data_IF_502251539836
#
_entry.id   IF_502251539836
#
_cell.length_a   1.000
_cell.length_b   1.000
_cell.length_c   1.000
_cell.angle_alpha   90.00
_cell.angle_beta   90.00
_cell.angle_gamma   90.00
#
_symmetry.space_group_name_H-M   'P 1'
#
loop_
_entity.id
_entity.type
_entity.pdbx_description
1 polymer ?
#
# COMPACT_ATOMS: atom_id res chain seq x y z
N UNK A 1 7.67 6.70 -22.04
CA UNK A 1 7.98 5.23 -21.15
C UNK A 1 8.27 4.98 -19.78
N UNK A 2 9.14 5.64 -19.11
CA UNK A 2 8.73 5.86 -17.81
C UNK A 2 8.19 6.72 -17.14
N UNK A 3 7.75 8.04 -17.65
CA UNK A 3 6.82 8.97 -16.98
C UNK A 3 5.73 8.46 -17.12
N UNK A 4 5.44 7.84 -18.56
CA UNK A 4 4.10 7.56 -19.15
C UNK A 4 3.33 6.33 -18.26
N UNK A 5 4.57 5.31 -17.20
CA UNK A 5 3.70 4.38 -16.44
C UNK A 5 4.16 4.63 -15.19
N UNK A 6 4.63 6.15 -14.44
CA UNK A 6 4.95 6.06 -13.26
C UNK A 6 5.16 7.71 -13.15
N UNK A 7 5.06 8.60 -13.66
CA UNK A 7 4.53 10.03 -13.22
C UNK A 7 2.54 9.65 -13.75
N UNK A 8 1.83 9.31 -12.64
CA UNK A 8 0.42 9.14 -12.97
C UNK A 8 0.14 9.93 -11.88
N UNK A 9 -0.84 10.36 -11.95
CA UNK A 9 -1.94 11.00 -10.56
C UNK A 9 -3.39 10.24 -10.41
N UNK A 10 -3.75 9.50 -9.16
CA UNK A 10 -4.34 8.48 -9.23
C UNK A 10 -5.88 8.93 -8.47
N UNK A 11 -6.82 9.29 -8.12
CA UNK A 11 -8.13 9.42 -7.46
C UNK A 11 -8.54 7.83 -6.86
N UNK A 12 -8.86 7.74 -5.79
CA UNK A 12 -9.69 6.36 -5.31
C UNK A 12 -11.14 6.35 -6.20
N UNK A 13 -11.53 5.24 -6.48
CA UNK A 13 -13.01 5.43 -7.03
C UNK A 13 -14.26 5.08 -6.09
N UNK A 14 -14.66 6.41 -6.48
CA UNK A 14 -15.24 6.79 -5.39
C UNK A 14 -16.73 6.11 -5.15
N UNK A 15 -17.53 5.43 -6.13
CA UNK A 15 -18.23 4.33 -5.52
C UNK A 15 -17.83 2.98 -4.36
N UNK A 16 -16.72 2.67 -4.31
CA UNK A 16 -16.45 1.46 -3.81
C UNK A 16 -15.28 2.29 -2.77
N UNK A 17 -15.12 3.63 -2.08
CA UNK A 17 -14.66 4.15 -1.32
C UNK A 17 -15.59 3.22 0.41
N UNK A 18 -14.54 3.88 1.34
CA UNK A 18 -15.02 3.43 2.26
C UNK A 18 -14.98 4.88 3.36
N UNK A 19 -15.65 4.84 4.31
CA UNK A 19 -16.15 5.84 5.22
C UNK A 19 -15.40 5.72 6.19
N UNK A 20 -15.68 6.74 7.44
CA UNK A 20 -15.38 6.25 8.63
C UNK A 20 -16.56 5.93 9.34
N UNK A 21 -17.88 6.22 8.84
CA UNK A 21 -19.02 5.80 9.21
C UNK A 21 -19.36 4.21 8.87
N UNK A 22 -18.68 3.52 8.15
CA UNK A 22 -18.58 2.13 7.68
C UNK A 22 -18.05 1.06 8.44
N UNK A 23 -17.09 2.06 10.31
CA UNK A 23 -16.38 1.34 10.95
C UNK A 23 -17.13 1.82 12.75
N UNK A 24 -17.72 0.69 13.26
CA UNK A 24 -18.04 1.01 14.92
C UNK A 24 -16.93 2.09 15.33
N UNK A 25 -17.11 3.23 15.68
CA UNK A 25 -16.34 4.20 16.85
C UNK A 25 -15.06 4.16 16.28
N UNK A 26 -14.54 4.44 15.07
CA UNK A 26 -13.32 4.80 14.28
C UNK A 26 -14.03 6.65 14.33
N UNK A 27 -12.74 7.10 14.95
CA UNK A 27 -12.59 8.26 14.77
C UNK A 27 -11.09 8.93 13.72
N UNK A 28 -11.53 10.02 12.68
CA UNK A 28 -10.02 10.20 12.13
C UNK A 28 -9.92 11.95 12.29
N UNK A 29 -8.51 11.98 12.81
CA UNK A 29 -8.15 13.61 12.26
C UNK A 29 -7.19 13.90 11.28
N UNK A 30 -7.46 14.49 10.35
CA UNK A 30 -7.26 15.22 9.11
C UNK A 30 -5.73 15.99 9.17
N UNK A 31 -4.69 15.65 8.60
CA UNK A 31 -3.77 16.92 8.68
C UNK A 31 -3.60 16.98 7.03
N UNK A 32 -2.57 17.61 7.20
CA UNK A 32 -1.58 18.53 5.59
C UNK A 32 -0.12 18.34 6.47
N UNK A 33 0.54 18.06 5.75
CA UNK A 33 2.46 18.29 5.51
C UNK A 33 3.03 18.31 4.43
N UNK A 34 4.20 18.57 4.08
CA UNK A 34 5.36 18.86 3.06
C UNK A 34 6.04 17.86 2.44
N UNK A 35 6.13 17.39 1.60
CA UNK A 35 6.83 16.77 1.33
C UNK A 35 8.01 17.25 0.48
N UNK A 36 8.75 16.40 -0.33
CA UNK A 36 10.35 17.14 -0.38
C UNK A 36 10.38 18.58 -1.63
N UNK A 37 9.47 18.26 -2.22
CA UNK A 37 8.93 20.01 -2.91
C UNK A 37 8.38 20.49 -2.86
N UNK A 38 7.75 20.95 -1.80
CA UNK A 38 6.79 21.82 -1.10
C UNK A 38 5.34 21.28 -1.27
N UNK A 39 4.95 20.23 -1.96
CA UNK A 39 3.65 19.82 -2.50
C UNK A 39 3.31 19.05 -0.80
N UNK A 40 2.12 19.57 -0.80
CA UNK A 40 1.26 19.15 0.73
C UNK A 40 0.87 17.87 0.23
N UNK A 41 0.81 16.65 1.49
CA UNK A 41 0.63 15.33 1.18
C UNK A 41 -1.06 15.14 2.48
N UNK A 42 -1.80 15.15 2.20
CA UNK A 42 -3.33 14.11 2.79
C UNK A 42 -2.74 13.06 3.85
N UNK A 43 -2.90 13.90 5.47
CA UNK A 43 -2.47 12.73 6.35
C UNK A 43 -3.95 12.38 7.15
N UNK A 44 -3.75 11.60 7.79
CA UNK A 44 -5.27 10.87 8.53
C UNK A 44 -4.77 10.30 9.64
N UNK A 45 -4.81 11.05 10.75
CA UNK A 45 -5.13 9.66 11.99
C UNK A 45 -6.06 8.93 12.74
N UNK A 46 -6.61 7.79 12.08
CA UNK A 46 -7.25 7.23 12.86
C UNK A 46 -7.10 6.65 14.47
N UNK A 47 -8.13 6.49 14.71
CA UNK A 47 -8.02 6.20 16.34
C UNK A 47 -9.45 5.36 16.54
N UNK A 48 -9.53 4.36 17.89
CA UNK A 48 -10.60 3.41 18.54
C UNK A 48 -10.39 3.13 19.94
N UNK A 49 -11.18 4.44 20.68
CA UNK A 49 -11.34 4.61 21.73
C UNK A 49 -10.11 5.21 22.49
N UNK A 50 -9.82 4.69 23.58
CA UNK A 50 -9.00 4.72 24.46
C UNK A 50 -6.87 4.11 24.86
N UNK A 51 -6.27 4.58 25.24
CA UNK A 51 -4.85 3.45 25.37
C UNK A 51 -4.74 3.04 24.05
N UNK A 52 -4.42 3.74 23.44
CA UNK A 52 -3.42 3.63 22.21
C UNK A 52 -1.71 3.09 22.82
N UNK A 53 -1.18 2.57 22.16
CA UNK A 53 0.14 1.64 22.24
C UNK A 53 1.49 2.00 21.27
N UNK A 54 1.07 2.44 20.55
CA UNK A 54 1.98 2.57 19.09
C UNK A 54 0.83 3.30 18.13
N UNK A 55 2.02 3.75 17.34
CA UNK A 55 1.25 4.09 15.87
C UNK A 55 1.77 3.41 14.79
N UNK A 56 0.68 2.73 13.77
CA UNK A 56 0.80 2.15 12.70
C UNK A 56 1.05 2.93 11.95
N UNK A 57 2.18 3.30 10.95
CA UNK A 57 2.00 4.50 9.49
C UNK A 57 1.77 3.41 8.52
N UNK A 58 0.32 3.50 8.15
CA UNK A 58 0.34 2.80 6.92
C UNK A 58 0.91 3.69 5.32
N UNK A 59 1.32 3.00 4.42
CA UNK A 59 2.38 3.45 2.32
C UNK A 59 0.66 2.29 2.15
N UNK A 60 0.25 2.88 0.97
CA UNK A 60 -0.48 2.57 0.29
C UNK A 60 -0.29 1.81 -1.25
N UNK A 61 -0.24 1.04 -1.87
CA UNK A 61 0.00 0.56 -3.09
C UNK A 61 -0.21 1.63 -4.30
N UNK A 62 0.63 1.34 -5.62
CA UNK A 62 0.76 1.54 -6.68
C UNK A 62 -0.43 2.35 -6.90
N UNK A 63 -1.06 3.10 -7.70
CA UNK A 63 -2.10 3.46 -8.92
C UNK A 63 -3.49 2.76 -8.76
N UNK A 64 -3.84 3.09 -7.51
CA UNK A 64 -5.58 2.61 -7.00
C UNK A 64 -6.12 3.73 -6.23
N UNK A 65 -5.64 4.80 -6.45
CA UNK A 65 -5.85 6.27 -5.65
C UNK A 65 -4.69 6.28 -4.42
N UNK A 66 -5.22 7.09 -3.36
CA UNK A 66 -4.40 7.04 -1.96
C UNK A 66 -4.89 5.68 -0.77
N UNK A 67 -4.93 6.66 0.52
CA UNK A 67 -5.08 5.87 1.68
C UNK A 67 -6.40 5.12 1.49
N UNK A 68 -7.67 5.25 1.47
CA UNK A 68 -8.86 4.46 1.23
C UNK A 68 -8.63 3.08 1.25
N UNK A 69 -7.87 2.66 0.00
CA UNK A 69 -8.01 1.23 -0.08
C UNK A 69 -7.53 0.40 1.28
N UNK A 70 -6.87 1.31 2.23
CA UNK A 70 -6.48 0.52 3.75
C UNK A 70 -7.53 0.84 4.77
N UNK A 71 -8.26 1.37 4.59
CA UNK A 71 -9.31 1.74 5.58
C UNK A 71 -9.79 1.16 6.67
N UNK A 72 -10.10 -0.66 6.00
CA UNK A 72 -9.99 -1.46 7.03
C UNK A 72 -9.08 -2.02 7.40
N UNK A 73 -7.58 -1.75 7.32
CA UNK A 73 -6.99 -2.69 8.20
C UNK A 73 -6.09 -1.11 9.07
N UNK A 74 -6.71 -0.25 8.51
CA UNK A 74 -6.52 1.00 9.54
C UNK A 74 -7.74 1.17 10.89
N UNK A 75 -8.49 0.41 10.62
CA UNK A 75 -9.62 0.22 11.71
C UNK A 75 -9.76 -1.09 12.33
N UNK A 76 -8.99 -2.08 11.64
CA UNK A 76 -8.00 -3.18 12.36
C UNK A 76 -6.93 -2.80 13.49
N UNK A 77 -6.13 -2.06 13.07
CA UNK A 77 -5.34 -1.72 13.85
C UNK A 77 -5.61 -0.61 14.74
N UNK A 78 -6.79 0.06 15.04
CA UNK A 78 -7.49 1.47 15.56
C UNK A 78 -8.39 0.94 16.56
N UNK A 79 -9.00 -0.32 16.62
CA UNK A 79 -9.02 -0.98 17.11
C UNK A 79 -8.69 -1.79 18.31
N UNK A 80 -7.46 -2.25 17.95
CA UNK A 80 -6.61 -3.15 18.39
C UNK A 80 -5.84 -2.48 19.12
N UNK A 81 -5.66 -1.02 19.87
CA UNK A 81 -5.19 -0.19 20.30
C UNK A 81 -3.97 0.23 19.65
N UNK A 82 -3.84 1.04 18.46
CA UNK A 82 -2.84 1.70 17.91
C UNK A 82 -3.31 3.23 17.57
N UNK A 83 -2.41 4.03 17.14
CA UNK A 83 -3.25 5.29 16.15
C UNK A 83 -2.79 4.83 14.93
N UNK A 84 -3.88 5.13 14.07
CA UNK A 84 -2.80 4.73 12.70
C UNK A 84 -2.97 6.19 11.75
N UNK A 85 -1.65 6.20 11.13
CA UNK A 85 -1.46 7.32 10.24
C UNK A 85 -1.29 6.81 8.95
N UNK A 86 -2.35 7.15 8.29
CA UNK A 86 -2.45 6.95 6.95
C UNK A 86 -2.12 8.25 6.09
N UNK A 87 -1.26 7.99 4.71
CA UNK A 87 -1.44 9.26 3.40
C UNK A 87 -1.90 9.08 2.68
N UNK A 88 -1.87 10.40 1.77
CA UNK A 88 -2.05 10.34 0.42
C UNK A 88 -0.87 10.67 -0.28
N UNK A 89 0.02 9.56 -0.85
CA UNK A 89 1.09 10.25 -1.95
C UNK A 89 1.20 11.02 -2.89
N UNK A 90 2.17 11.83 -3.17
CA UNK A 90 2.28 12.82 -4.30
C UNK A 90 1.17 12.56 -5.22
N UNK A 91 0.51 13.65 -5.85
CA UNK A 91 -0.25 13.35 -6.69
C UNK A 91 -1.71 12.55 -7.13
N UNK A 92 -1.86 11.81 -5.52
CA UNK A 92 -2.69 10.84 -5.03
C UNK A 92 -3.73 11.51 -4.47
N UNK A 93 -5.40 11.30 -4.91
CA UNK A 93 -5.94 11.52 -3.75
C UNK A 93 -6.03 13.04 -3.35
N UNK A 94 -6.57 13.58 -2.27
CA UNK A 94 -6.08 14.79 -1.48
C UNK A 94 -4.70 15.20 -1.94
N UNK A 95 -3.79 14.68 -2.17
CA UNK A 95 -2.47 15.33 -1.98
C UNK A 95 -2.20 16.30 -3.12
N UNK A 96 -1.46 16.96 -3.02
CA UNK A 96 -0.88 17.93 -4.33
C UNK A 96 0.53 17.47 -5.28
N UNK A 97 0.22 17.60 -6.48
CA UNK A 97 1.45 17.10 -7.16
C UNK A 97 0.74 17.13 -8.99
N UNK A 98 1.51 17.63 -9.55
CA UNK A 98 1.22 17.29 -11.27
C UNK A 98 1.36 15.78 -11.31
N UNK A 99 1.96 14.93 -11.01
CA UNK A 99 1.82 13.77 -10.89
C UNK A 99 3.39 12.96 -10.03
N UNK A 100 2.68 11.85 -9.36
CA UNK A 100 4.09 11.01 -8.60
C UNK A 100 5.42 11.53 -8.89
N UNK A 101 5.60 11.08 -10.15
CA UNK A 101 7.14 11.34 -10.74
C UNK A 101 8.13 10.06 -11.01
N UNK A 102 7.71 9.01 -10.12
CA UNK A 102 8.55 7.74 -10.15
C UNK A 102 8.55 6.84 -9.05
N UNK A 103 8.70 5.50 -8.86
CA UNK A 103 8.69 4.74 -7.78
C UNK A 103 9.10 5.05 -6.54
N UNK A 104 10.58 5.65 -6.35
CA UNK A 104 11.23 6.11 -4.95
C UNK A 104 10.22 7.79 -4.59
N UNK A 105 9.95 8.39 -5.21
CA UNK A 105 8.62 9.37 -4.49
C UNK A 105 8.01 8.75 -3.26
N UNK A 106 7.06 7.59 -3.31
CA UNK A 106 6.65 6.82 -2.03
C UNK A 106 7.72 6.33 -0.87
N UNK A 107 8.83 6.18 -1.25
CA UNK A 107 9.99 6.53 -0.11
C UNK A 107 10.63 7.64 0.51
N UNK A 108 10.49 8.95 -0.32
CA UNK A 108 10.21 10.27 -0.12
C UNK A 108 9.10 10.38 1.17
N UNK A 109 8.13 10.32 0.33
CA UNK A 109 6.83 10.46 0.72
C UNK A 109 6.30 10.27 2.60
N UNK A 110 6.71 8.97 2.67
CA UNK A 110 6.99 8.21 3.77
C UNK A 110 8.17 8.61 4.94
N UNK A 111 8.89 9.03 4.36
CA UNK A 111 10.37 9.47 5.18
C UNK A 111 9.41 11.30 5.34
N UNK A 112 9.13 11.92 5.02
CA UNK A 112 8.44 12.96 5.59
C UNK A 112 7.21 12.80 6.59
N UNK A 113 6.80 11.60 5.87
CA UNK A 113 5.39 11.28 6.76
C UNK A 113 5.46 10.90 7.92
N UNK A 114 6.74 9.98 8.13
CA UNK A 114 7.39 9.86 9.75
C UNK A 114 7.50 10.94 10.49
N UNK A 115 8.59 11.68 9.47
CA UNK A 115 9.45 12.70 10.31
C UNK A 115 8.21 13.65 10.98
N UNK A 116 6.47 13.72 10.02
CA UNK A 116 5.82 15.02 10.19
C UNK A 116 4.95 14.13 11.62
N UNK A 117 4.85 13.12 11.35
CA UNK A 117 4.02 12.06 12.90
C UNK A 117 5.00 12.25 14.28
N UNK A 118 6.48 12.12 14.04
CA UNK A 118 7.68 12.54 15.34
C UNK A 118 7.51 13.88 15.50
N UNK A 119 7.64 14.76 14.73
CA UNK A 119 7.57 16.15 15.20
C UNK A 119 6.21 17.10 15.49
N UNK A 120 5.25 16.33 15.37
CA UNK A 120 4.08 16.77 15.55
C UNK A 120 3.53 16.93 17.24
N UNK A 121 3.50 17.76 18.08
CA UNK A 121 2.85 17.93 19.21
C UNK A 121 1.44 17.44 19.40
N UNK A 122 0.61 17.45 18.31
CA UNK A 122 -0.63 16.97 18.43
C UNK A 122 -0.53 15.31 18.09
N UNK A 123 0.42 14.51 17.75
CA UNK A 123 0.56 13.42 17.48
C UNK A 123 1.27 13.13 18.71
N UNK A 124 0.86 11.65 19.74
CA UNK A 124 1.40 11.49 20.90
C UNK A 124 2.59 10.57 20.27
N UNK A 125 3.75 10.81 21.34
CA UNK A 125 4.91 10.44 21.01
C UNK A 125 4.83 8.86 21.74
N UNK A 126 4.83 7.84 20.65
CA UNK A 126 4.80 6.48 20.33
C UNK A 126 5.53 5.76 19.90
N UNK A 127 5.76 4.35 19.84
CA UNK A 127 6.26 3.64 19.59
C UNK A 127 5.94 3.36 17.85
N UNK A 128 6.99 3.59 16.76
CA UNK A 128 6.40 3.44 15.27
C UNK A 128 6.87 2.02 14.87
N UNK A 129 5.94 1.83 14.45
CA UNK A 129 5.67 0.61 13.08
C UNK A 129 4.95 0.66 11.71
N UNK A 130 5.50 0.08 10.75
CA UNK A 130 5.40 0.58 9.10
C UNK A 130 4.17 -0.97 8.89
N UNK A 131 3.42 -0.55 8.04
CA UNK A 131 2.62 -1.68 6.72
C UNK A 131 2.36 -0.99 5.79
N UNK A 132 2.75 -2.16 5.14
CA UNK A 132 2.97 -1.55 3.47
C UNK A 132 2.34 -2.95 2.70
N UNK A 133 1.51 -2.49 1.55
CA UNK A 133 1.40 -3.49 0.43
C UNK A 133 1.88 -3.21 -1.04
N UNK A 134 2.43 -3.93 -1.64
CA UNK A 134 3.06 -3.60 -3.21
C UNK A 134 3.70 -2.50 -3.22
N UNK A 135 3.48 -1.45 -3.73
CA UNK A 135 4.87 -0.04 -3.61
C UNK A 135 5.04 0.21 -2.01
N UNK A 136 3.92 0.10 -1.29
CA UNK A 136 4.04 0.86 -0.07
C UNK A 136 4.64 -0.52 0.56
N UNK A 137 4.83 -1.67 0.31
CA UNK A 137 5.57 -2.68 0.71
C UNK A 137 6.56 -2.31 0.48
N UNK A 138 7.29 -1.90 -0.30
CA UNK A 138 8.58 -1.61 -0.76
C UNK A 138 8.61 -0.49 -0.17
N UNK A 139 8.11 0.68 0.06
CA UNK A 139 8.11 1.97 0.93
C UNK A 139 8.75 1.99 2.03
N UNK A 140 7.61 1.06 3.30
CA UNK A 140 8.16 0.70 4.16
C UNK A 140 9.57 0.02 4.23
N UNK A 141 9.87 -1.08 3.46
CA UNK A 141 11.45 -1.52 3.99
C UNK A 141 12.43 -0.54 3.11
N UNK A 142 12.06 -0.01 2.11
CA UNK A 142 13.39 0.75 1.72
C UNK A 142 13.86 2.27 2.77
N UNK A 143 12.64 2.87 3.31
CA UNK A 143 12.74 4.12 4.14
C UNK A 143 13.33 3.81 5.55
N UNK A 144 13.51 2.42 5.68
CA UNK A 144 14.48 2.02 6.93
C UNK A 144 15.86 2.52 7.25
N UNK A 145 16.35 2.66 5.36
CA UNK A 145 17.37 3.36 5.27
C UNK A 145 17.54 4.89 6.24
N UNK A 146 16.49 5.40 6.31
CA UNK A 146 16.47 6.44 6.95
C UNK A 146 15.95 7.16 8.48
N UNK A 147 15.42 5.73 8.78
CA UNK A 147 14.10 5.85 9.98
C UNK A 147 14.47 4.50 10.52
N UNK A 148 15.84 4.36 11.35
CA UNK A 148 16.45 3.13 12.15
C UNK A 148 15.68 3.08 13.71
N UNK A 149 14.91 3.79 14.16
CA UNK A 149 14.51 3.96 15.08
C UNK A 149 12.56 3.45 15.11
N UNK A 150 12.54 3.16 13.74
CA UNK A 150 10.85 2.20 13.87
C UNK A 150 11.32 0.91 14.02
N UNK A 151 10.44 0.48 15.09
CA UNK A 151 10.17 -0.83 15.81
C UNK A 151 9.49 -2.04 15.18
N UNK A 152 9.16 -1.93 14.15
CA UNK A 152 8.73 -3.22 13.13
C UNK A 152 8.00 -2.82 11.77
N UNK A 153 8.69 -3.39 10.92
CA UNK A 153 7.35 -3.42 9.27
C UNK A 153 6.76 -4.53 8.98
N UNK A 154 5.95 -4.45 8.68
CA UNK A 154 5.55 -5.53 7.77
C UNK A 154 4.92 -5.26 6.34
N UNK A 155 5.65 -5.77 5.32
CA UNK A 155 5.70 -5.84 3.89
C UNK A 155 4.83 -7.32 3.62
N UNK A 156 4.22 -6.43 2.67
CA UNK A 156 2.98 -7.66 2.00
C UNK A 156 3.04 -7.35 0.43
N UNK A 157 3.44 -8.30 -0.44
CA UNK A 157 3.49 -8.64 -2.32
C UNK A 157 4.62 -7.15 -2.11
N UNK A 158 5.60 -6.80 -1.53
CA UNK A 158 6.45 -6.05 -1.86
C UNK A 158 7.47 -6.55 -2.55
N UNK A 159 8.73 -5.63 -2.82
CA UNK A 159 9.95 -5.53 -3.66
C UNK A 159 11.10 -5.12 -3.33
N UNK A 160 12.38 -5.21 -3.42
CA UNK A 160 13.91 -4.97 -3.45
C UNK A 160 14.50 -3.55 -3.86
N UNK A 161 13.90 -3.55 -5.00
CA UNK A 161 14.24 -1.98 -5.42
C UNK A 161 13.49 -1.50 -6.28
N UNK A 162 13.00 0.16 -6.66
CA UNK A 162 12.09 0.60 -7.36
C UNK A 162 12.42 -0.13 -9.06
N UNK A 163 13.64 -0.22 -9.79
CA UNK A 163 13.46 -0.71 -10.59
C UNK A 163 13.02 -2.23 -11.08
N UNK A 164 12.80 -3.14 -9.51
CA UNK A 164 12.12 -4.58 -9.60
C UNK A 164 10.37 -4.51 -10.23
N UNK A 165 9.47 -3.06 -9.63
CA UNK A 165 8.80 -2.73 -10.09
C UNK A 165 8.56 -2.84 -11.65
N UNK A 166 9.51 -1.96 -12.02
CA UNK A 166 9.84 -1.72 -13.95
C UNK A 166 9.74 -3.28 -14.39
N UNK A 167 10.80 -4.21 -13.71
CA UNK A 167 11.12 -5.49 -14.44
C UNK A 167 9.92 -6.28 -14.08
N UNK A 168 9.22 -6.13 -13.04
CA UNK A 168 7.92 -7.29 -12.80
C UNK A 168 6.83 -6.86 -13.94
N UNK A 169 6.39 -5.67 -13.72
CA UNK A 169 5.71 -5.07 -14.83
C UNK A 169 5.68 -5.11 -16.23
N UNK A 170 7.09 -4.89 -16.68
CA UNK A 170 7.56 -5.14 -18.18
C UNK A 170 7.80 -6.40 -18.59
N UNK A 171 7.82 -7.44 -17.90
CA UNK A 171 7.89 -8.93 -18.21
C UNK A 171 7.16 -9.89 -18.74
N UNK A 172 5.50 -9.08 -18.01
CA UNK A 172 4.72 -9.60 -19.58
C UNK A 172 4.75 -9.31 -20.64
N UNK A 173 5.30 -7.75 -21.36
CA UNK A 173 4.95 -7.43 -22.11
C UNK A 173 5.95 -7.53 -23.19
N UNK A 174 7.76 -7.48 -22.40
CA UNK A 174 8.61 -7.47 -23.24
C UNK A 174 9.12 -8.84 -22.83
N UNK A 175 9.34 -9.60 -21.87
CA UNK A 175 9.63 -10.64 -21.83
C UNK A 175 11.20 -10.37 -21.19
N UNK A 176 12.48 -10.96 -21.47
CA UNK A 176 13.53 -10.99 -21.00
C UNK A 176 14.48 -9.58 -21.59
N UNK A 177 13.58 -8.54 -22.36
CA UNK A 177 14.06 -8.00 -22.66
C UNK A 177 13.96 -6.20 -21.99
N UNK A 178 13.18 -6.85 -21.06
CA UNK A 178 13.23 -5.09 -19.88
C UNK A 178 14.83 -5.04 -19.18
N UNK A 179 15.17 -6.72 -18.96
CA UNK A 179 16.52 -6.32 -17.97
C UNK A 179 17.39 -5.75 -18.87
N UNK A 180 17.28 -5.18 -20.54
CA UNK A 180 18.12 -4.37 -21.13
C UNK A 180 17.96 -2.96 -20.41
N UNK A 181 16.61 -2.41 -20.57
CA UNK A 181 16.17 -1.09 -20.27
C UNK A 181 16.49 -0.78 -18.33
N UNK A 182 16.61 -1.74 -17.76
CA UNK A 182 16.68 -1.85 -16.17
C UNK A 182 18.03 -0.55 -15.77
N UNK A 183 19.66 -0.80 -16.55
CA UNK A 183 20.24 0.19 -16.05
C UNK A 183 20.03 1.82 -16.20
N UNK A 184 19.44 1.78 -17.82
CA UNK A 184 19.00 3.08 -18.14
C UNK A 184 17.98 3.49 -16.76
N UNK A 185 16.89 2.85 -16.45
CA UNK A 185 15.69 3.31 -15.37
C UNK A 185 16.46 3.75 -14.45
N UNK A 186 17.68 2.82 -13.76
CA UNK A 186 18.24 3.44 -12.61
C UNK A 186 19.11 4.82 -12.67
N UNK A 187 19.50 4.96 -13.95
CA UNK A 187 20.35 6.09 -13.90
C UNK A 187 19.14 7.45 -14.01
N UNK A 188 18.36 7.06 -14.97
CA UNK A 188 17.22 8.02 -14.79
C UNK A 188 16.55 8.71 -13.08
N UNK A 189 16.21 7.36 -12.52
CA UNK A 189 15.56 7.55 -11.58
C UNK A 189 17.08 8.30 -10.40
N UNK A 190 18.69 7.37 -10.33
CA UNK A 190 19.22 8.29 -9.73
C UNK A 190 19.55 9.63 -9.86
N UNK A 191 19.49 9.89 -11.21
CA UNK A 191 19.61 11.60 -11.38
C UNK A 191 18.24 12.36 -10.93
N UNK A 192 17.37 12.15 -10.48
CA UNK A 192 15.97 12.29 -10.42
C UNK A 192 15.95 12.39 -8.61
N UNK A 193 16.32 11.24 -8.06
CA UNK A 193 15.82 11.30 -6.91
C UNK A 193 17.30 10.68 -5.82
N UNK A 194 18.43 10.45 -6.45
CA UNK A 194 19.71 10.13 -6.19
C UNK A 194 19.21 9.41 -5.04
N UNK A 195 19.97 9.19 -4.19
CA UNK A 195 19.78 8.15 -2.98
C UNK A 195 18.49 7.21 -2.75
N UNK A 196 17.56 8.57 -2.68
CA UNK A 196 16.37 7.31 -2.91
C UNK A 196 15.90 6.35 -4.19
N UNK A 197 16.74 6.25 -5.18
CA UNK A 197 16.28 5.49 -6.01
C UNK A 197 17.54 4.37 -6.09
N UNK A 198 18.21 4.20 -5.15
CA UNK A 198 19.63 3.53 -5.03
C UNK A 198 19.71 2.72 -3.75
N UNK A 199 18.82 3.46 -2.89
CA UNK A 199 18.68 2.39 -1.30
C UNK A 199 17.37 1.05 -1.45
N UNK A 200 18.07 0.57 -1.18
CA UNK A 200 17.28 -0.88 -1.57
C UNK A 200 15.89 -1.11 -0.15
N UNK A 201 15.60 -2.42 0.01
CA UNK A 201 14.51 -2.96 1.17
C UNK A 201 15.80 -3.50 1.91
N UNK A 202 16.85 -4.45 1.20
CA UNK A 202 17.97 -4.93 1.91
C UNK A 202 19.06 -3.93 2.49
N UNK A 203 18.96 -3.01 1.93
CA UNK A 203 19.92 -1.42 2.42
C UNK A 203 19.15 -1.64 3.70
N UNK A 204 18.06 -1.25 3.87
CA UNK A 204 17.50 -0.73 5.26
C UNK A 204 17.35 -1.71 6.39
N UNK A 205 16.82 -3.15 5.45
CA UNK A 205 17.34 -4.14 6.86
C UNK A 205 18.52 -4.20 7.18
N UNK A 206 19.55 -4.07 6.50
CA UNK A 206 20.71 -3.91 7.19
C UNK A 206 21.00 -2.67 8.03
N UNK A 207 20.40 -1.56 7.79
CA UNK A 207 20.67 -0.40 8.34
C UNK A 207 20.15 0.07 9.56
N UNK A 208 19.24 -1.12 9.82
CA UNK A 208 18.27 -0.91 11.21
C UNK A 208 18.32 -2.20 11.70
N UNK A 209 19.35 -2.89 12.46
CA UNK A 209 19.35 -3.97 12.82
C UNK A 209 18.58 -4.30 14.30
N UNK A 210 18.20 -3.28 14.94
CA UNK A 210 17.02 -3.32 15.72
C UNK A 210 15.70 -3.09 15.54
N UNK A 211 15.24 -3.01 14.45
CA UNK A 211 13.98 -3.38 13.20
C UNK A 211 13.25 -4.62 13.52
N UNK A 212 12.41 -5.11 13.81
CA UNK A 212 11.61 -6.73 13.10
C UNK A 212 11.07 -6.17 12.09
N UNK A 213 11.70 -7.47 11.15
CA UNK A 213 10.65 -7.25 9.49
C UNK A 213 9.31 -8.90 9.40
N UNK A 214 8.34 -8.40 9.01
CA UNK A 214 7.86 -9.66 9.01
C UNK A 214 7.49 -8.83 6.51
N UNK A 215 7.64 -10.11 5.99
CA UNK A 215 7.67 -10.73 5.16
C UNK A 215 6.41 -11.54 4.72
N UNK A 216 4.90 -10.84 3.87
CA UNK A 216 4.61 -11.11 3.16
C UNK A 216 3.85 -11.82 1.97
N UNK A 217 3.68 -12.83 1.06
CA UNK A 217 4.11 -12.83 -0.22
C UNK A 217 3.25 -13.87 -0.77
N UNK A 218 2.58 -14.08 -2.00
CA UNK A 218 1.96 -15.15 -2.38
C UNK A 218 2.91 -15.86 -3.61
N UNK A 219 3.23 -16.89 -4.15
CA UNK A 219 3.87 -17.28 -5.22
C UNK A 219 3.20 -17.18 -6.36
N UNK A 220 1.88 -17.12 -6.58
CA UNK A 220 1.12 -16.86 -7.80
C UNK A 220 0.41 -15.84 -8.22
N UNK A 221 1.74 -14.64 -7.20
CA UNK A 221 1.61 -12.59 -7.78
C UNK A 221 1.93 -12.95 -8.94
N UNK A 222 1.11 -12.19 -9.84
CA UNK A 222 1.54 -11.77 -11.03
C UNK A 222 1.62 -10.37 -11.55
N UNK A 223 1.13 -9.54 -10.46
CA UNK A 223 1.80 -8.42 -10.77
C UNK A 223 3.26 -7.93 -9.84
N UNK A 224 3.88 -8.34 -8.76
CA UNK A 224 5.21 -8.25 -8.43
C UNK A 224 5.93 -10.08 -8.48
N UNK A 225 6.32 -10.56 -8.82
CA UNK A 225 7.13 -11.79 -8.89
C UNK A 225 7.38 -12.00 -7.36
N UNK A 226 7.71 -13.07 -6.51
CA UNK A 226 7.83 -13.36 -5.30
C UNK A 226 9.13 -13.58 -5.26
N UNK A 227 9.90 -13.93 -6.29
CA UNK A 227 11.25 -13.12 -6.64
C UNK A 227 11.79 -12.04 -6.48
N UNK A 228 11.15 -10.98 -6.73
CA UNK A 228 11.38 -9.55 -6.28
C UNK A 228 11.33 -9.11 -4.84
N UNK A 229 11.06 -9.81 -3.77
CA UNK A 229 10.42 -9.79 -2.55
C UNK A 229 10.83 -11.08 -1.82
N UNK A 230 9.92 -11.99 -1.39
CA UNK A 230 10.18 -12.72 -0.12
C UNK A 230 11.06 -13.58 -0.79
N UNK A 231 11.54 -14.32 -1.33
CA UNK A 231 12.54 -15.40 -2.06
C UNK A 231 14.00 -14.68 -1.80
N UNK A 232 14.12 -13.49 -2.43
CA UNK A 232 15.18 -12.85 -2.34
C UNK A 232 15.56 -12.39 -0.85
N UNK A 233 14.84 -11.96 0.17
CA UNK A 233 14.93 -12.20 1.43
C UNK A 233 15.18 -12.78 1.84
N UNK A 234 14.09 -14.17 1.88
CA UNK A 234 14.56 -15.35 2.30
C UNK A 234 16.07 -15.97 2.22
N UNK A 235 16.42 -16.12 1.34
CA UNK A 235 17.66 -16.35 0.61
C UNK A 235 19.06 -15.62 2.11
N UNK A 236 18.16 -14.75 2.07
CA UNK A 236 19.82 -13.26 2.92
C UNK A 236 19.33 -13.55 4.47
N UNK A 237 18.09 -13.70 4.53
CA UNK A 237 17.94 -13.29 6.35
C UNK A 237 17.14 -14.81 7.17
N UNK A 238 16.93 -15.75 6.09
CA UNK A 238 15.90 -16.73 7.12
C UNK A 238 16.83 -17.25 8.61
N UNK A 239 17.66 -17.31 8.71
CA UNK A 239 18.34 -17.47 9.64
C UNK A 239 18.38 -16.35 10.77
N UNK A 240 18.06 -14.70 10.42
CA UNK A 240 18.18 -14.02 11.17
C UNK A 240 16.45 -13.68 12.06
N UNK A 241 17.02 -13.80 13.12
CA UNK A 241 15.71 -13.91 14.10
C UNK A 241 14.78 -12.75 14.59
N UNK A 242 14.81 -11.72 13.64
CA UNK A 242 14.50 -10.31 13.59
C UNK A 242 13.43 -10.82 12.26
N UNK A 243 13.17 -11.76 11.11
CA UNK A 243 12.41 -11.87 10.61
C UNK A 243 11.72 -13.01 10.64
N UNK A 244 10.46 -12.76 10.03
CA UNK A 244 9.01 -13.56 9.92
C UNK A 244 8.71 -13.49 8.67
N UNK A 245 8.58 -14.65 8.42
CA UNK A 245 8.01 -14.86 6.75
C UNK A 245 7.13 -15.80 6.62
N UNK A 246 6.15 -14.99 5.93
CA UNK A 246 4.90 -16.02 5.49
C UNK A 246 4.65 -15.89 3.89
N UNK A 247 4.52 -17.30 3.33
CA UNK A 247 4.51 -17.63 1.83
C UNK A 247 2.85 -18.08 1.76
N UNK A 248 2.28 -17.56 1.29
CA UNK A 248 0.97 -18.77 0.29
C UNK A 248 1.32 -18.52 -0.74
N UNK A 249 0.86 -19.98 -1.50
CA UNK A 249 0.54 -19.75 -2.64
C UNK A 249 -0.01 -19.64 -3.66
N UNK A 250 -1.97 -18.78 -3.08
CA UNK A 250 -2.62 -18.79 -4.14
C UNK A 250 -3.43 -17.63 -3.82
N UNK A 251 -2.92 -16.83 -3.26
CA UNK A 251 -3.64 -15.38 -2.90
C UNK A 251 -3.37 -14.21 -3.82
N UNK A 252 -2.52 -14.09 -4.85
CA UNK A 252 -1.89 -13.26 -5.76
C UNK A 252 -2.17 -12.08 -5.18
N UNK A 253 -2.06 -11.14 -5.64
CA UNK A 253 -1.35 -10.11 -5.32
C UNK A 253 -2.04 -9.11 -4.68
N UNK A 254 -3.43 -8.57 -4.77
CA UNK A 254 -4.28 -8.12 -4.92
C UNK A 254 -5.22 -8.16 -3.16
N UNK A 255 -5.57 -9.91 -2.95
CA UNK A 255 -6.45 -10.62 -2.25
C UNK A 255 -5.49 -10.83 -1.29
N UNK A 256 -3.75 -10.74 -0.87
CA UNK A 256 -3.19 -11.07 0.24
C UNK A 256 -3.75 -11.24 1.34
N UNK A 257 -4.64 -9.83 1.52
CA UNK A 257 -5.14 -9.33 3.31
C UNK A 257 -6.33 -9.82 3.27
N UNK A 258 -6.80 -10.28 2.15
CA UNK A 258 -8.64 -10.27 2.19
C UNK A 258 -8.98 -11.66 2.53
N UNK A 259 -9.76 -12.16 3.27
CA UNK A 259 -10.17 -13.37 3.88
C UNK A 259 -10.60 -14.64 2.33
N UNK A 260 -9.96 -15.83 2.48
CA UNK A 260 -9.95 -16.12 1.50
C UNK A 260 -11.60 -17.43 1.13
N UNK A 261 -12.13 -17.37 2.29
CA UNK A 261 -13.61 -17.87 2.02
C UNK A 261 -14.47 -16.93 1.84
N UNK A 262 -14.33 -15.34 1.85
CA UNK A 262 -15.22 -14.25 2.03
C UNK A 262 -15.38 -14.38 0.59
N UNK A 263 -16.76 -14.40 0.27
CA UNK A 263 -17.56 -14.67 -1.12
C UNK A 263 -17.79 -13.52 -1.33
N UNK A 264 -18.22 -12.30 -0.22
CA UNK A 264 -18.71 -11.34 -1.21
C UNK A 264 -18.58 -10.36 -2.34
N UNK A 265 -17.47 -10.81 -2.22
CA UNK A 265 -16.28 -9.42 -3.94
C UNK A 265 -16.98 -10.38 -4.87
N UNK A 266 -16.66 -11.66 -5.03
CA UNK A 266 -17.43 -12.86 -5.97
C UNK A 266 -18.61 -12.27 -6.32
N UNK A 267 -20.26 -12.39 -5.15
CA UNK A 267 -21.01 -11.93 -5.72
C UNK A 267 -21.52 -10.87 -5.93
N UNK A 268 -20.74 -9.54 -5.85
CA UNK A 268 -20.85 -8.08 -6.09
C UNK A 268 -20.55 -8.34 -7.49
N UNK A 269 -19.21 -9.13 -7.92
CA UNK A 269 -18.96 -8.86 -9.07
C UNK A 269 -19.68 -9.95 -10.22
N UNK A 270 -20.35 -10.98 -9.67
CA UNK A 270 -21.68 -11.50 -10.72
C UNK A 270 -22.68 -11.01 -10.62
N UNK A 271 -23.21 -9.94 -9.61
CA UNK A 271 -24.03 -9.15 -9.44
C UNK A 271 -23.73 -8.33 -10.86
N UNK A 272 -22.95 -7.68 -10.64
CA UNK A 272 -22.77 -6.55 -11.95
C UNK A 272 -22.52 -7.48 -13.29
N UNK A 273 -21.72 -8.43 -13.69
CA UNK A 273 -21.81 -9.40 -14.77
C UNK A 273 -23.09 -9.32 -15.12
N UNK A 274 -24.38 -9.83 -14.67
CA UNK A 274 -25.64 -10.23 -14.51
C UNK A 274 -25.83 -8.48 -14.94
N UNK A 275 -26.04 -7.41 -14.35
CA UNK A 275 -26.34 -6.08 -14.73
C UNK A 275 -26.03 -5.88 -16.49
N UNK A 276 -24.58 -5.88 -16.54
CA UNK A 276 -24.08 -6.04 -17.66
C UNK A 276 -24.71 -6.05 -18.56
N UNK A 277 -25.26 -7.63 -18.70
CA UNK A 277 -26.01 -8.36 -19.81
C UNK A 277 -27.56 -7.38 -19.58
N UNK A 278 -28.15 -6.53 -18.89
CA UNK A 278 -29.31 -5.91 -19.16
C UNK A 278 -29.33 -4.27 -19.42
N UNK A 279 -28.34 -4.34 -20.39
CA UNK A 279 -28.07 -3.06 -20.83
C UNK A 279 -28.60 -2.61 -22.31
N UNK A 280 -29.01 -1.63 -22.10
CA UNK A 280 -29.96 -1.59 -23.94
C UNK A 280 -28.40 -0.73 -25.21
N UNK A 281 -27.41 -1.19 -24.98
CA UNK A 281 -26.31 -0.29 -25.43
C UNK A 281 -25.37 -1.20 -25.50
N UNK A 282 -24.48 -1.03 -26.32
CA UNK A 282 -22.90 -1.60 -26.24
C UNK A 282 -21.71 -0.51 -25.64
N UNK A 283 -21.70 -1.45 -24.58
CA UNK A 283 -20.60 -0.41 -23.42
C UNK A 283 -19.15 -0.77 -23.83
N UNK A 284 -18.82 -1.34 -24.89
CA UNK A 284 -17.37 -1.04 -24.90
C UNK A 284 -17.06 -0.08 -26.16
N UNK A 285 -17.78 0.52 -26.60
CA UNK A 285 -17.54 1.25 -27.73
C UNK A 285 -17.42 2.43 -27.14
N UNK A 286 -16.24 3.54 -27.71
CA UNK A 286 -16.06 4.56 -27.42
C UNK A 286 -17.20 5.81 -27.21
N UNK A 287 -18.44 5.47 -27.53
CA UNK A 287 -19.07 6.42 -28.01
C UNK A 287 -20.25 6.52 -26.71
N UNK A 288 -19.91 5.18 -26.08
CA UNK A 288 -20.77 4.70 -25.41
C UNK A 288 -19.86 4.97 -23.86
N UNK A 289 -18.62 5.19 -23.57
CA UNK A 289 -17.79 5.32 -22.51
C UNK A 289 -18.30 6.05 -21.11
N UNK A 290 -18.75 7.26 -21.52
CA UNK A 290 -19.26 8.18 -20.60
C UNK A 290 -20.47 8.02 -19.60
N UNK A 291 -21.30 7.46 -20.78
CA UNK A 291 -22.57 6.96 -20.23
C UNK A 291 -22.48 5.29 -19.53
N UNK A 292 -21.54 5.03 -20.01
CA UNK A 292 -21.25 3.73 -19.17
C UNK A 292 -20.15 3.84 -17.98
N UNK A 293 -19.55 5.00 -17.71
CA UNK A 293 -18.87 5.20 -16.80
C UNK A 293 -19.78 5.58 -15.36
N UNK A 294 -20.75 6.51 -16.14
CA UNK A 294 -22.02 7.11 -15.11
C UNK A 294 -23.29 6.13 -14.58
N UNK A 295 -23.28 5.12 -15.68
CA UNK A 295 -24.14 3.84 -15.26
C UNK A 295 -23.55 3.09 -14.24
N UNK A 296 -22.20 2.78 -14.33
CA UNK A 296 -21.53 1.78 -13.77
C UNK A 296 -21.34 2.29 -11.77
N UNK A 297 -21.06 3.56 -12.37
CA UNK A 297 -20.44 4.23 -11.23
C UNK A 297 -22.35 4.08 -9.87
N UNK A 298 -22.97 4.29 -10.40
CA UNK A 298 -25.07 4.10 -10.22
C UNK A 298 -24.89 3.30 -9.35
N UNK A 299 -24.93 1.70 -10.46
CA UNK A 299 -24.71 0.57 -9.92
C UNK A 299 -24.31 0.27 -8.54
N UNK A 300 -22.94 0.60 -8.80
CA UNK A 300 -21.53 -0.03 -7.67
C UNK A 300 -22.23 0.97 -6.73
N UNK A 301 -22.67 2.20 -6.73
CA UNK A 301 -23.30 3.03 -5.79
C UNK A 301 -24.62 2.44 -4.69
N UNK A 302 -25.62 2.12 -5.81
CA UNK A 302 -26.89 1.51 -5.47
C UNK A 302 -26.66 -0.05 -4.68
N UNK A 303 -25.78 -0.79 -5.22
CA UNK A 303 -25.20 -2.29 -4.73
C UNK A 303 -24.51 -2.81 -3.89
N UNK A 304 -23.74 -2.13 -3.28
CA UNK A 304 -22.12 -2.08 -2.79
C UNK A 304 -22.97 -2.16 -1.03
N UNK A 305 -23.06 -3.42 -0.58
CA UNK A 305 -22.72 -3.60 1.00
C UNK A 305 -21.85 -2.75 1.67
N UNK A 306 -21.87 -1.85 1.68
CA UNK A 306 -20.31 -1.53 2.90
C UNK A 306 -20.06 -1.79 3.39
N UNK A 307 -20.68 -2.64 4.89
CA UNK A 307 -21.01 -3.25 6.23
C UNK A 307 -20.00 -4.91 5.46
N UNK A 308 -20.20 -5.52 4.04
CA UNK A 308 -19.82 -6.47 3.84
C UNK A 308 -18.35 -6.33 3.47
N UNK A 309 -18.74 -5.13 2.26
CA UNK A 309 -16.96 -4.59 1.97
C UNK A 309 -16.03 -4.37 2.80
N UNK A 310 -16.29 -3.43 3.78
CA UNK A 310 -15.41 -3.06 5.00
C UNK A 310 -14.41 -4.88 5.70
N UNK A 311 -15.56 -5.84 5.74
CA UNK A 311 -15.07 -6.98 6.39
C UNK A 311 -14.66 -7.82 5.72
N UNK A 312 -13.57 -7.41 4.71
CA UNK A 312 -12.97 -8.42 4.22
C UNK A 312 -11.62 -8.84 4.27
N UNK A 313 -10.65 -8.47 5.15
CA UNK A 313 -9.66 -8.89 5.88
C UNK A 313 -10.02 -10.60 6.29
N UNK A 314 -8.54 -10.99 6.01
CA UNK A 314 -8.36 -12.49 6.86
C UNK A 314 -7.82 -12.13 8.26
N UNK A 315 -9.48 -12.22 9.16
CA UNK A 315 -8.78 -12.04 10.89
C UNK A 315 -7.55 -12.97 10.97
N UNK A 316 -7.30 -14.50 10.50
CA UNK A 316 -6.52 -14.94 11.21
C UNK A 316 -4.45 -14.33 10.53
N UNK A 317 -4.91 -13.86 9.76
CA UNK A 317 -3.25 -13.01 8.91
C UNK A 317 -3.13 -11.70 10.25
N UNK A 318 -4.39 -11.15 10.37
CA UNK A 318 -4.05 -9.55 10.95
C UNK A 318 -4.31 -9.80 12.62
N UNK A 319 -4.30 -10.55 13.39
CA UNK A 319 -4.16 -11.32 14.32
C UNK A 319 -2.51 -12.05 14.16
N UNK A 320 -1.60 -13.00 13.72
CA UNK A 320 -0.44 -12.51 13.27
C UNK A 320 0.24 -11.06 13.27
N UNK A 321 -0.01 -10.46 12.73
CA UNK A 321 0.06 -9.00 12.22
C UNK A 321 0.19 -8.30 13.58
N UNK A 322 -0.53 -8.01 14.36
CA UNK A 322 -0.49 -7.52 15.96
C UNK A 322 0.16 -8.33 16.95
N UNK A 323 -0.06 -9.66 16.84
CA UNK A 323 1.04 -10.38 17.87
C UNK A 323 2.65 -10.00 17.60
N UNK A 324 3.02 -9.92 16.05
CA UNK A 324 3.94 -9.61 15.79
C UNK A 324 4.26 -7.86 16.08
N UNK A 325 3.85 -7.52 15.73
CA UNK A 325 3.85 -5.22 16.63
C UNK A 325 3.90 -5.97 17.81
N UNK A 326 2.95 -6.17 18.65
CA UNK A 326 3.28 -6.30 20.29
C UNK A 326 4.08 -7.09 20.37
N UNK A 327 4.81 -7.75 20.14
CA UNK A 327 6.55 -8.34 20.42
C UNK A 327 7.56 -7.69 19.95
N UNK A 328 7.40 -6.27 19.26
CA UNK A 328 8.22 -5.99 18.50
C UNK A 328 8.58 -4.31 19.48
N UNK A 329 7.44 -3.93 20.20
CA UNK A 329 7.41 -2.51 20.69
C UNK A 329 7.82 -3.17 22.23
N UNK A 330 7.56 -3.48 22.46
CA UNK A 330 8.00 -4.08 24.35
C UNK A 330 9.51 -4.26 24.30
#
# INVERSE_FOLDING_TARGET
MYNDNFNISADSYEPLMLHVEDFNGLECAEYSFPSDKGQMLAGYLYSNGENQHGIVIIAHGFGGGGHNSYMDAADYFAKNGYYVFAYDATAMDKSEGDGLGGVPQGVIDLDNAITFVESNNDIPDLPIVLFGHSWGGYCVSAVLNYHTEVKAVIECSGFNSSSDMFESGGKSQAGSLIYTMTPFIRIHEFLKYGKYATNTAMDGFDASPDTSVMIVHSADDDVIGIEYGLDKYYEKYKDDPRFSFIRFEDRGHSEILNDPVNSYKDEFNAGFDDWLKTLDYDYETEENKERFKEDKARYETEHLDHAKWSARLDQDLFVRFLEFYERSIR
#
